data_IF_265489211312
#
_entry.id   IF_265489211312
#
_cell.length_a   1.000
_cell.length_b   1.000
_cell.length_c   1.000
_cell.angle_alpha   90.00
_cell.angle_beta   90.00
_cell.angle_gamma   90.00
#
_symmetry.space_group_name_H-M   'P 1'
#
loop_
_entity.id
_entity.type
_entity.pdbx_description
1 polymer ?
#
# COMPACT_ATOMS: atom_id res chain seq x y z
N UNK A 1 16.19 -5.23 6.22
CA UNK A 1 16.16 -6.39 6.68
C UNK A 1 15.78 -7.72 6.11
N UNK A 2 13.78 -7.28 6.06
CA UNK A 2 12.89 -8.05 5.28
C UNK A 2 13.17 -8.42 4.06
N UNK A 3 14.07 -7.37 3.60
CA UNK A 3 14.17 -7.90 1.85
C UNK A 3 15.60 -8.21 1.66
N UNK A 4 16.18 -8.99 2.85
CA UNK A 4 17.41 -9.63 2.69
C UNK A 4 17.10 -11.11 2.63
N UNK A 5 16.18 -11.54 3.82
CA UNK A 5 16.06 -13.41 4.20
C UNK A 5 14.93 -13.75 3.22
N UNK A 6 14.32 -12.85 1.95
CA UNK A 6 13.72 -13.94 1.15
C UNK A 6 14.26 -14.48 -0.66
N UNK A 7 15.37 -14.10 -0.44
CA UNK A 7 15.99 -14.14 -1.79
C UNK A 7 17.85 -15.13 -1.70
N UNK A 8 17.79 -15.64 -0.49
CA UNK A 8 18.67 -16.72 -0.08
C UNK A 8 17.90 -18.13 -0.86
N UNK A 9 16.63 -18.35 -1.37
CA UNK A 9 16.31 -19.58 -2.51
C UNK A 9 16.60 -19.52 -3.41
N UNK A 10 16.63 -18.45 -3.93
CA UNK A 10 16.42 -17.83 -5.35
C UNK A 10 18.53 -17.70 -5.82
N UNK A 11 19.08 -17.51 -5.00
CA UNK A 11 20.51 -16.69 -4.88
C UNK A 11 21.58 -17.87 -5.30
N UNK A 12 21.97 -18.37 -6.19
CA UNK A 12 22.95 -19.76 -6.97
C UNK A 12 23.15 -20.36 -8.12
N UNK A 13 24.36 -20.23 -7.97
CA UNK A 13 24.28 -20.51 -9.64
C UNK A 13 23.55 -21.78 -10.59
N UNK A 14 22.68 -22.11 -9.72
CA UNK A 14 21.79 -23.00 -10.27
C UNK A 14 20.54 -21.93 -10.79
N UNK A 15 20.45 -20.84 -10.47
CA UNK A 15 19.32 -20.07 -10.76
C UNK A 15 20.04 -19.35 -12.29
N UNK A 16 21.07 -19.02 -12.68
CA UNK A 16 22.01 -18.33 -13.67
C UNK A 16 21.71 -19.19 -14.79
N UNK A 17 21.81 -21.35 -14.73
CA UNK A 17 21.27 -21.75 -15.51
C UNK A 17 19.95 -22.13 -15.70
N UNK A 18 19.00 -21.77 -15.10
CA UNK A 18 17.63 -21.81 -14.90
C UNK A 18 17.74 -20.65 -15.80
N UNK A 19 17.67 -19.45 -15.47
CA UNK A 19 17.75 -17.97 -16.55
C UNK A 19 17.86 -18.33 -18.07
N UNK A 20 19.20 -18.87 -17.92
CA UNK A 20 19.93 -19.04 -19.28
C UNK A 20 18.61 -20.25 -20.36
N UNK A 21 18.48 -21.19 -19.45
CA UNK A 21 17.86 -22.27 -19.79
C UNK A 21 15.88 -21.20 -20.19
N UNK A 22 15.68 -20.89 -19.67
CA UNK A 22 14.44 -19.71 -20.08
C UNK A 22 14.76 -18.72 -21.42
N UNK A 23 15.70 -18.42 -21.00
CA UNK A 23 16.07 -17.04 -22.81
C UNK A 23 16.15 -18.34 -23.70
N UNK A 24 16.93 -19.07 -23.76
CA UNK A 24 16.66 -20.12 -25.14
C UNK A 24 15.18 -20.91 -25.56
N UNK A 25 14.81 -21.16 -24.56
CA UNK A 25 13.34 -21.58 -24.70
C UNK A 25 12.26 -20.70 -25.19
N UNK A 26 12.56 -19.37 -24.48
CA UNK A 26 11.72 -18.11 -25.52
C UNK A 26 12.21 -17.73 -26.57
N UNK A 27 13.63 -17.82 -26.86
CA UNK A 27 13.80 -17.53 -28.33
C UNK A 27 13.27 -18.50 -29.08
N UNK A 28 13.51 -20.00 -28.86
CA UNK A 28 12.75 -20.77 -29.56
C UNK A 28 11.28 -20.86 -29.81
N UNK A 29 10.56 -20.17 -28.91
CA UNK A 29 9.16 -20.03 -28.62
C UNK A 29 8.58 -18.93 -28.75
N UNK A 30 9.26 -17.43 -29.27
CA UNK A 30 9.13 -16.63 -29.35
C UNK A 30 7.57 -16.05 -30.42
N UNK A 31 7.61 -16.62 -31.35
CA UNK A 31 6.02 -16.54 -32.53
C UNK A 31 5.09 -16.50 -31.49
N UNK A 32 5.26 -17.91 -30.42
CA UNK A 32 4.16 -17.82 -29.41
C UNK A 32 3.92 -17.16 -28.74
N UNK A 33 5.08 -17.24 -28.22
CA UNK A 33 4.97 -15.54 -26.68
C UNK A 33 4.54 -14.04 -26.97
N UNK A 34 5.13 -13.74 -28.56
CA UNK A 34 4.63 -12.73 -28.94
C UNK A 34 3.36 -12.61 -28.85
N UNK A 35 2.53 -13.27 -29.82
CA UNK A 35 1.20 -12.80 -30.18
C UNK A 35 0.07 -13.12 -28.72
N UNK A 36 0.82 -12.94 -27.66
CA UNK A 36 0.01 -12.87 -26.80
C UNK A 36 -0.01 -11.62 -26.14
N UNK A 37 0.59 -10.55 -26.56
CA UNK A 37 0.89 -9.02 -26.13
C UNK A 37 0.62 -9.44 -24.81
N UNK A 38 1.17 -9.56 -23.71
CA UNK A 38 1.39 -10.08 -22.22
C UNK A 38 1.41 -8.59 -21.52
N UNK A 39 0.70 -8.61 -20.73
CA UNK A 39 0.65 -7.45 -19.20
C UNK A 39 0.86 -8.57 -18.31
N UNK A 40 1.57 -8.19 -17.70
CA UNK A 40 1.99 -8.97 -16.14
C UNK A 40 1.76 -7.81 -15.05
N UNK A 41 0.87 -8.40 -14.05
CA UNK A 41 0.38 -8.09 -13.19
C UNK A 41 1.13 -8.45 -11.82
N UNK A 42 2.30 -7.65 -10.79
CA UNK A 42 2.41 -8.07 -9.88
C UNK A 42 2.70 -6.98 -8.44
N UNK A 43 2.74 -7.83 -7.43
CA UNK A 43 2.43 -6.81 -6.13
C UNK A 43 3.93 -7.07 -5.44
N UNK A 44 4.39 -6.44 -4.40
CA UNK A 44 5.86 -6.68 -3.67
C UNK A 44 5.87 -8.19 -3.67
N UNK A 45 7.46 -8.24 -3.98
CA UNK A 45 7.98 -9.37 -3.87
C UNK A 45 6.71 -10.96 -4.58
N UNK A 46 5.92 -10.35 -5.08
CA UNK A 46 4.91 -11.48 -5.83
C UNK A 46 4.35 -12.42 -4.80
N UNK A 47 4.87 -12.02 -3.16
CA UNK A 47 4.69 -12.39 -1.75
C UNK A 47 2.65 -12.46 -1.34
N UNK A 48 2.14 -11.68 -1.79
CA UNK A 48 0.77 -11.61 -1.81
C UNK A 48 -0.28 -10.88 -2.69
N UNK A 49 -1.18 -11.15 -2.00
CA UNK A 49 -2.34 -10.05 -3.24
C UNK A 49 -3.46 -10.04 -2.42
N UNK A 50 -3.13 -8.56 -1.99
CA UNK A 50 -3.80 -7.85 -1.08
C UNK A 50 -3.98 -6.29 -1.31
N UNK A 51 -3.02 -5.92 -2.50
CA UNK A 51 -3.13 -4.57 -2.81
C UNK A 51 -3.52 -4.23 -3.93
N UNK A 52 -3.27 -2.99 -4.71
CA UNK A 52 -3.70 -2.48 -5.77
C UNK A 52 -3.80 -3.55 -7.38
N UNK A 53 -2.30 -4.34 -7.43
CA UNK A 53 -1.79 -5.01 -8.29
C UNK A 53 -3.37 -6.11 -8.20
N UNK A 54 -3.84 -6.73 -7.33
CA UNK A 54 -4.76 -7.74 -7.16
C UNK A 54 -6.23 -7.66 -7.66
N UNK A 55 -6.65 -6.31 -7.14
CA UNK A 55 -7.55 -6.03 -7.10
C UNK A 55 -8.11 -5.37 -8.70
N UNK A 56 -6.44 -4.70 -9.29
CA UNK A 56 -6.76 -4.44 -10.89
C UNK A 56 -6.68 -5.78 -11.82
N UNK A 57 -6.00 -6.44 -11.45
CA UNK A 57 -6.06 -8.14 -11.80
C UNK A 57 -7.10 -8.67 -11.42
N UNK A 58 -7.97 -8.65 -10.56
CA UNK A 58 -9.17 -9.42 -10.28
C UNK A 58 -10.66 -8.32 -11.30
N UNK A 59 -10.32 -7.33 -11.19
CA UNK A 59 -11.35 -6.30 -11.95
C UNK A 59 -11.28 -6.74 -13.66
N UNK A 60 -9.74 -6.93 -13.78
CA UNK A 60 -9.99 -7.65 -15.42
C UNK A 60 -10.45 -8.80 -15.41
N UNK A 61 -10.70 -9.33 -14.81
CA UNK A 61 -10.91 -10.98 -15.07
C UNK A 61 -12.52 -11.07 -15.21
N UNK A 62 -12.66 -10.11 -13.87
CA UNK A 62 -14.34 -10.77 -13.63
C UNK A 62 -15.15 -9.59 -14.76
N UNK A 63 -14.55 -8.13 -15.32
CA UNK A 63 -14.92 -7.70 -16.43
C UNK A 63 -14.93 -7.54 -17.86
N UNK A 64 -13.59 -8.96 -18.16
CA UNK A 64 -13.34 -9.46 -19.26
C UNK A 64 -12.17 -8.15 -20.04
N UNK A 65 -11.47 -6.96 -19.22
CA UNK A 65 -10.57 -6.36 -20.09
C UNK A 65 -9.63 -6.58 -20.45
N UNK A 66 -9.51 -7.70 -20.49
CA UNK A 66 -8.23 -7.96 -21.30
C UNK A 66 -8.47 -7.58 -23.29
N UNK A 67 -10.07 -8.14 -23.22
CA UNK A 67 -10.40 -7.57 -24.64
C UNK A 67 -10.23 -6.32 -24.71
N UNK A 68 -10.73 -5.37 -23.84
CA UNK A 68 -10.54 -3.68 -24.02
C UNK A 68 -8.95 -3.22 -24.22
N UNK A 69 -8.03 -4.26 -23.74
CA UNK A 69 -6.61 -3.48 -23.37
C UNK A 69 -5.90 -4.46 -24.73
N UNK A 70 -6.32 -5.38 -25.09
CA UNK A 70 -6.03 -5.86 -26.63
C UNK A 70 -4.43 -6.85 -25.93
N UNK A 71 -4.57 -7.05 -24.53
CA UNK A 71 -3.64 -8.18 -23.70
C UNK A 71 -4.24 -9.18 -23.13
N UNK A 72 -3.34 -9.95 -23.11
CA UNK A 72 -3.07 -11.33 -22.06
C UNK A 72 -2.99 -10.54 -20.60
N UNK A 73 -3.70 -10.67 -19.68
CA UNK A 73 -3.19 -10.23 -18.29
C UNK A 73 -3.04 -11.58 -17.46
N UNK A 74 -1.86 -11.63 -16.72
CA UNK A 74 -0.91 -12.71 -15.99
C UNK A 74 -0.92 -11.86 -14.31
N UNK A 75 -0.95 -12.70 -13.79
CA UNK A 75 -0.70 -12.19 -12.24
C UNK A 75 0.26 -13.34 -11.72
N UNK A 76 1.32 -12.82 -11.20
CA UNK A 76 2.50 -13.51 -10.50
C UNK A 76 2.35 -13.35 -9.34
N UNK A 77 2.46 -14.91 -8.54
CA UNK A 77 2.36 -15.24 -7.48
C UNK A 77 3.16 -16.04 -6.98
N UNK A 78 3.80 -16.35 -5.67
CA UNK A 78 3.90 -17.30 -4.92
C UNK A 78 3.35 -18.43 -4.57
N UNK A 79 3.48 -19.91 -4.95
CA UNK A 79 2.43 -20.88 -4.21
C UNK A 79 2.02 -21.02 -3.04
N UNK A 80 3.35 -20.67 -2.23
CA UNK A 80 2.90 -20.65 -0.87
C UNK A 80 2.95 -19.68 -0.43
N UNK A 81 2.35 -18.55 -1.29
CA UNK A 81 1.45 -17.24 -0.84
C UNK A 81 0.17 -17.65 0.24
N UNK A 82 0.17 -17.36 1.45
CA UNK A 82 -1.08 -17.62 2.31
C UNK A 82 -2.80 -16.94 1.09
N UNK A 83 -2.52 -15.64 0.63
CA UNK A 83 -3.00 -15.65 -0.56
C UNK A 83 -3.29 -16.27 -2.05
N UNK A 84 -2.52 -17.18 -2.24
CA UNK A 84 -2.88 -17.61 -3.55
C UNK A 84 -4.34 -17.90 -3.55
N UNK A 85 -5.01 -18.65 -2.68
CA UNK A 85 -6.57 -19.40 -2.73
C UNK A 85 -7.52 -18.16 -3.26
N UNK A 86 -6.95 -17.34 -3.01
CA UNK A 86 -7.85 -15.58 -4.03
C UNK A 86 -7.52 -15.75 -5.33
N UNK A 87 -6.49 -16.48 -5.70
CA UNK A 87 -6.44 -15.76 -7.24
C UNK A 87 -7.04 -17.31 -8.15
N UNK A 88 -7.40 -18.50 -7.24
CA UNK A 88 -6.91 -19.77 -7.96
C UNK A 88 -8.30 -19.84 -8.81
N UNK A 89 -9.13 -19.37 -8.83
CA UNK A 89 -10.15 -19.01 -9.42
C UNK A 89 -9.82 -18.60 -10.92
N UNK A 90 -9.06 -18.17 -11.02
CA UNK A 90 -8.45 -17.41 -12.33
C UNK A 90 -6.69 -18.53 -12.82
N UNK A 91 -6.86 -19.60 -12.40
CA UNK A 91 -5.54 -20.22 -12.87
C UNK A 91 -5.23 -20.29 -14.31
N UNK A 92 -5.61 -19.80 -15.10
CA UNK A 92 -5.46 -19.98 -16.35
C UNK A 92 -4.58 -18.26 -16.71
N UNK A 93 -5.01 -17.50 -15.62
CA UNK A 93 -4.10 -16.49 -15.82
C UNK A 93 -3.13 -16.25 -14.35
N UNK A 94 -2.79 -17.11 -13.67
CA UNK A 94 -1.84 -17.19 -12.80
C UNK A 94 -1.06 -17.33 -13.09
N UNK A 95 0.47 -17.09 -12.72
CA UNK A 95 1.68 -17.60 -12.93
C UNK A 95 2.60 -17.63 -11.88
N UNK A 96 2.53 -19.22 -11.69
CA UNK A 96 3.61 -19.16 -10.25
C UNK A 96 4.88 -18.71 -10.64
N UNK A 97 5.47 -17.79 -9.36
CA UNK A 97 6.80 -17.11 -9.20
C UNK A 97 7.49 -17.73 -9.27
N UNK A 98 9.09 -17.63 -10.36
CA UNK A 98 10.12 -17.96 -10.91
C UNK A 98 10.08 -19.50 -11.07
N UNK A 99 8.37 -19.69 -11.92
CA UNK A 99 8.55 -20.67 -12.89
C UNK A 99 9.68 -20.58 -14.16
N UNK A 100 9.70 -21.04 -14.82
CA UNK A 100 10.10 -21.00 -16.51
C UNK A 100 8.78 -20.31 -17.46
N UNK A 101 7.34 -20.77 -17.04
CA UNK A 101 6.36 -19.74 -17.25
C UNK A 101 6.31 -18.90 -16.71
N UNK A 102 7.39 -18.66 -15.64
CA UNK A 102 7.08 -17.10 -15.07
C UNK A 102 8.00 -16.12 -16.16
N UNK A 103 9.06 -16.88 -16.12
CA UNK A 103 10.12 -16.06 -16.94
C UNK A 103 10.25 -16.57 -18.33
N UNK A 104 9.45 -16.96 -18.73
CA UNK A 104 9.15 -16.58 -20.44
C UNK A 104 8.10 -15.91 -20.83
N UNK A 105 7.40 -15.80 -19.53
CA UNK A 105 6.04 -14.61 -19.44
C UNK A 105 6.84 -13.02 -19.35
N UNK A 106 7.94 -13.35 -18.94
CA UNK A 106 8.49 -11.56 -18.37
C UNK A 106 9.27 -11.61 -19.68
N UNK A 107 9.99 -11.99 -20.16
CA UNK A 107 10.33 -11.58 -21.43
C UNK A 107 10.14 -11.80 -22.21
N UNK A 108 8.68 -12.30 -22.61
CA UNK A 108 7.64 -11.78 -23.95
C UNK A 108 6.91 -10.30 -23.02
N UNK A 109 6.53 -10.36 -22.05
CA UNK A 109 5.50 -9.18 -21.83
C UNK A 109 6.07 -7.96 -22.57
N UNK A 110 4.79 -7.19 -22.47
CA UNK A 110 4.82 -5.92 -23.23
C UNK A 110 4.45 -4.62 -22.11
N UNK A 111 3.77 -4.85 -20.92
CA UNK A 111 3.75 -4.01 -20.26
C UNK A 111 4.15 -4.71 -18.51
N UNK A 112 4.45 -4.41 -17.46
CA UNK A 112 4.13 -4.81 -16.24
C UNK A 112 3.59 -3.86 -15.47
N UNK A 113 2.44 -4.32 -14.59
CA UNK A 113 1.64 -3.41 -13.88
C UNK A 113 1.84 -3.74 -12.76
N UNK A 114 2.32 -2.88 -11.53
CA UNK A 114 2.83 -3.47 -10.07
C UNK A 114 2.07 -2.29 -9.05
N UNK A 115 1.79 -2.69 -8.21
CA UNK A 115 1.84 -1.96 -7.16
C UNK A 115 2.94 -1.12 -6.53
N UNK A 116 3.86 -1.80 -6.73
CA UNK A 116 5.48 -1.69 -6.44
C UNK A 116 6.72 -1.20 -7.73
N UNK A 117 7.50 -0.94 -7.10
CA UNK A 117 8.90 -1.36 -8.66
C UNK A 117 8.36 -2.41 -9.61
N UNK A 118 8.49 -2.23 -10.82
CA UNK A 118 8.52 -3.10 -11.96
C UNK A 118 9.23 -4.05 -11.57
N UNK A 119 10.51 -4.18 -10.69
CA UNK A 119 11.54 -5.15 -10.20
C UNK A 119 11.27 -6.66 -9.68
N UNK A 120 9.85 -6.16 -8.77
CA UNK A 120 9.26 -6.63 -8.17
C UNK A 120 8.23 -7.84 -8.87
N UNK A 121 8.23 -7.71 -10.10
CA UNK A 121 7.58 -8.55 -11.32
C UNK A 121 8.75 -10.10 -11.08
N UNK A 122 10.17 -10.08 -10.40
CA UNK A 122 11.02 -10.73 -10.58
C UNK A 122 11.98 -10.90 -9.10
N UNK A 123 12.68 -11.58 -8.69
CA UNK A 123 13.86 -11.80 -7.80
C UNK A 123 15.01 -10.90 -7.98
N UNK A 124 14.18 -9.34 -7.21
CA UNK A 124 14.56 -8.24 -7.24
C UNK A 124 16.15 -8.44 -6.92
N UNK A 125 16.91 -9.05 -5.69
CA UNK A 125 18.03 -8.81 -4.87
C UNK A 125 18.57 -9.93 -5.49
N UNK A 126 18.47 -10.80 -6.60
CA UNK A 126 19.62 -11.35 -7.19
C UNK A 126 20.09 -10.73 -7.57
N UNK A 127 21.70 -10.11 -7.59
CA UNK A 127 22.24 -8.82 -8.24
C UNK A 127 22.87 -9.36 -9.26
N UNK A 128 22.91 -10.86 -9.88
CA UNK A 128 23.59 -10.75 -10.90
C UNK A 128 22.30 -11.91 -12.07
N UNK A 129 21.26 -11.03 -11.35
CA UNK A 129 20.36 -12.19 -12.46
C UNK A 129 20.60 -11.39 -13.99
N UNK A 130 20.35 -12.04 -15.07
CA UNK A 130 20.02 -11.59 -16.56
C UNK A 130 19.19 -11.19 -16.70
N UNK A 131 17.62 -11.04 -15.95
CA UNK A 131 16.78 -10.94 -16.26
C UNK A 131 16.36 -9.33 -15.68
N UNK A 132 17.49 -8.65 -14.69
CA UNK A 132 17.19 -7.15 -14.58
C UNK A 132 17.63 -6.41 -15.81
N UNK A 133 18.20 -6.91 -16.38
CA UNK A 133 18.42 -5.98 -17.58
C UNK A 133 17.27 -6.46 -19.15
N UNK A 134 16.17 -6.96 -18.68
CA UNK A 134 15.03 -7.26 -19.48
C UNK A 134 13.84 -6.34 -18.95
N UNK A 135 13.83 -6.70 -17.62
CA UNK A 135 12.99 -5.89 -16.79
C UNK A 135 13.19 -4.31 -16.95
N UNK A 136 14.56 -3.71 -17.18
CA UNK A 136 14.70 -2.46 -17.36
C UNK A 136 14.14 -1.53 -18.48
N UNK A 137 14.00 -2.49 -19.17
CA UNK A 137 13.24 -2.42 -21.14
C UNK A 137 11.85 -2.29 -20.73
N UNK A 138 11.20 -3.00 -19.89
CA UNK A 138 10.08 -2.96 -20.16
C UNK A 138 9.09 -1.71 -19.68
N UNK A 139 8.11 -1.90 -20.46
CA UNK A 139 7.28 -0.84 -19.79
C UNK A 139 6.88 -0.91 -18.67
N UNK A 140 6.02 0.06 -17.79
CA UNK A 140 5.68 -0.18 -16.71
C UNK A 140 4.62 0.96 -16.46
N UNK A 141 3.78 0.31 -15.64
CA UNK A 141 2.53 1.04 -14.95
C UNK A 141 2.63 0.81 -13.25
N UNK A 142 2.82 2.16 -12.58
CA UNK A 142 3.37 1.88 -11.03
C UNK A 142 1.56 2.35 -10.89
N UNK A 143 0.93 1.30 -10.08
CA UNK A 143 -0.77 1.23 -8.72
C UNK A 143 -0.27 1.84 -7.94
N UNK A 144 1.52 2.28 -7.37
CA UNK A 144 1.36 2.29 -5.78
C UNK A 144 1.04 1.44 -4.73
N UNK A 145 1.19 1.34 -3.81
CA UNK A 145 0.81 0.97 -2.43
C UNK A 145 -0.17 2.05 -1.20
N UNK A 146 0.27 3.17 -1.37
CA UNK A 146 -0.35 4.34 -0.54
C UNK A 146 -0.04 5.62 -1.10
N UNK A 147 -1.13 6.97 -1.17
CA UNK A 147 -0.60 7.92 -1.25
C UNK A 147 0.19 8.74 -0.92
N UNK A 148 1.06 9.05 -2.00
CA UNK A 148 2.51 10.14 -1.66
C UNK A 148 1.89 11.03 -1.51
N UNK A 149 1.94 11.79 0.11
CA UNK A 149 2.07 13.17 0.50
C UNK A 149 2.76 12.53 1.42
N UNK A 150 2.79 11.99 2.88
CA UNK A 150 3.23 12.04 4.19
C UNK A 150 4.73 11.90 4.45
N UNK A 151 5.60 11.18 2.94
CA UNK A 151 6.74 11.19 3.64
C UNK A 151 7.34 11.07 1.94
N UNK A 152 8.68 12.06 1.72
CA UNK A 152 9.02 12.21 0.01
C UNK A 152 10.09 10.46 0.13
N UNK A 153 9.76 10.45 -0.97
CA UNK A 153 10.07 9.01 -2.13
C UNK A 153 10.19 9.19 -3.32
N UNK A 154 10.88 10.34 -3.87
CA UNK A 154 10.86 11.38 -5.24
C UNK A 154 12.37 10.36 -5.32
N UNK A 155 13.02 10.66 -4.61
CA UNK A 155 14.46 9.32 -4.77
C UNK A 155 14.55 8.06 -5.06
N UNK A 156 13.38 7.62 -4.80
CA UNK A 156 13.13 6.44 -5.54
C UNK A 156 12.34 6.14 -6.48
N UNK A 157 11.27 6.90 -6.54
CA UNK A 157 9.83 6.61 -7.59
C UNK A 157 10.19 7.48 -8.66
N UNK A 158 11.27 8.37 -8.31
CA UNK A 158 11.12 9.70 -9.73
C UNK A 158 11.47 9.45 -11.23
N UNK A 159 11.49 10.14 -11.95
CA UNK A 159 12.17 9.94 -13.14
C UNK A 159 13.51 9.93 -13.53
N UNK A 160 14.02 8.92 -14.14
CA UNK A 160 15.80 8.95 -13.93
C UNK A 160 16.29 7.84 -12.91
N UNK A 161 15.47 7.33 -11.90
CA UNK A 161 15.59 6.25 -10.71
C UNK A 161 15.47 4.75 -11.29
N UNK A 162 15.80 4.09 -10.66
CA UNK A 162 15.48 2.65 -11.13
C UNK A 162 14.09 1.88 -10.42
N UNK A 163 13.30 2.72 -10.23
CA UNK A 163 11.94 2.26 -9.84
C UNK A 163 10.95 3.04 -10.55
N UNK A 164 11.50 3.92 -11.64
CA UNK A 164 10.92 4.93 -12.56
C UNK A 164 9.70 3.92 -13.69
N UNK A 165 8.66 4.72 -13.73
CA UNK A 165 7.76 3.66 -14.51
C UNK A 165 7.50 4.63 -15.70
N UNK A 166 6.68 3.87 -16.76
CA UNK A 166 6.21 5.12 -18.00
C UNK A 166 5.00 5.36 -17.78
N UNK A 167 4.16 5.02 -16.60
CA UNK A 167 2.29 5.47 -16.05
C UNK A 167 2.76 5.18 -14.33
N UNK A 168 2.35 6.75 -14.30
CA UNK A 168 2.42 6.44 -12.65
C UNK A 168 0.94 6.62 -12.07
N UNK A 169 0.26 5.45 -11.46
CA UNK A 169 -1.27 6.40 -10.56
C UNK A 169 -0.97 6.92 -9.39
N UNK A 170 -1.78 7.76 -9.78
CA UNK A 170 -2.39 8.75 -8.52
C UNK A 170 -3.87 8.87 -8.50
N UNK A 171 -3.86 9.19 -6.86
CA UNK A 171 -5.46 9.08 -6.53
C UNK A 171 -6.63 10.48 -6.67
N UNK A 172 -5.60 11.49 -6.39
CA UNK A 172 -6.45 12.89 -6.11
C UNK A 172 -5.72 13.89 -6.50
N UNK A 173 -5.90 15.04 -6.98
CA UNK A 173 -5.20 16.26 -7.64
C UNK A 173 -4.38 17.05 -6.90
N UNK A 174 -4.18 16.55 -5.16
CA UNK A 174 -3.04 17.39 -4.47
C UNK A 174 -1.78 16.47 -5.10
N UNK A 175 -1.96 14.82 -4.87
CA UNK A 175 -0.89 13.65 -5.22
C UNK A 175 -0.68 14.48 -6.80
N UNK A 176 -1.23 14.38 -7.53
CA UNK A 176 -0.95 14.71 -9.04
C UNK A 176 0.27 15.66 -9.13
N UNK A 177 -0.11 17.11 -8.73
CA UNK A 177 0.28 18.03 -8.27
C UNK A 177 2.03 17.59 -8.08
N UNK A 178 1.93 17.19 -6.95
CA UNK A 178 2.99 16.77 -6.12
C UNK A 178 3.98 15.97 -6.91
N UNK A 179 3.45 14.98 -7.87
CA UNK A 179 4.51 14.16 -8.70
C UNK A 179 5.00 14.92 -10.07
N UNK A 180 4.34 15.51 -10.47
CA UNK A 180 4.17 16.72 -11.33
C UNK A 180 5.41 17.43 -10.98
N UNK A 181 5.16 18.15 -10.01
CA UNK A 181 6.18 19.02 -9.31
C UNK A 181 7.71 18.56 -8.63
N UNK A 182 7.32 17.21 -8.23
CA UNK A 182 8.64 16.74 -7.47
C UNK A 182 9.78 15.17 -8.16
N UNK A 183 8.79 14.74 -8.77
CA UNK A 183 9.24 13.62 -9.08
C UNK A 183 9.38 13.70 -10.82
N UNK A 184 9.49 14.63 -11.66
CA UNK A 184 10.48 14.76 -12.71
C UNK A 184 9.24 13.57 -13.67
N UNK A 185 8.11 13.32 -13.38
CA UNK A 185 7.13 13.12 -14.50
C UNK A 185 6.39 14.51 -15.36
N UNK A 186 6.05 13.96 -16.74
CA UNK A 186 5.03 14.78 -17.69
C UNK A 186 3.69 14.28 -17.42
N UNK A 187 2.82 15.76 -17.75
CA UNK A 187 1.46 15.25 -17.86
C UNK A 187 0.82 14.01 -18.37
N UNK A 188 1.06 13.42 -19.26
CA UNK A 188 1.04 12.56 -20.05
C UNK A 188 1.67 10.96 -19.50
N UNK A 189 2.23 11.45 -18.16
CA UNK A 189 2.71 9.87 -17.49
C UNK A 189 2.11 9.70 -16.53
N UNK A 190 1.32 10.82 -15.88
CA UNK A 190 0.48 10.57 -14.30
C UNK A 190 -0.92 10.71 -15.26
N UNK A 191 -1.77 9.42 -14.06
CA UNK A 191 -2.94 9.15 -14.57
C UNK A 191 -4.04 9.57 -13.21
N UNK A 192 -4.91 10.83 -13.09
CA UNK A 192 -5.68 10.53 -11.74
C UNK A 192 -6.85 9.79 -11.58
N UNK A 193 -6.64 8.47 -11.29
CA UNK A 193 -7.55 7.51 -11.62
C UNK A 193 -8.37 6.70 -10.10
N UNK A 194 -7.39 7.09 -8.66
CA UNK A 194 -7.83 6.69 -8.10
C UNK A 194 -7.05 5.26 -7.34
N UNK A 195 -7.33 4.36 -6.47
CA UNK A 195 -6.46 3.10 -6.51
C UNK A 195 -7.87 1.89 -6.81
N UNK A 196 -7.22 0.78 -7.37
CA UNK A 196 -7.79 -0.36 -7.45
C UNK A 196 -8.35 -0.86 -6.25
N UNK A 197 -8.09 -1.05 -5.27
CA UNK A 197 -8.57 -1.69 -3.55
C UNK A 197 -9.77 -0.85 -3.03
N UNK A 198 -9.40 0.58 -3.90
CA UNK A 198 -11.22 1.56 -3.18
C UNK A 198 -12.18 0.68 -4.39
N UNK A 199 -12.19 0.50 -5.44
CA UNK A 199 -13.14 -0.46 -6.16
C UNK A 199 -14.19 -1.58 -4.69
N UNK A 200 -13.22 -1.93 -3.90
CA UNK A 200 -14.00 -2.61 -2.73
C UNK A 200 -13.93 -1.98 -1.91
N UNK A 201 -13.99 -0.89 -1.58
CA UNK A 201 -13.73 -0.54 -0.10
C UNK A 201 -15.33 0.56 0.19
N UNK A 202 -15.76 -0.45 1.09
CA UNK A 202 -17.16 -0.29 1.65
C UNK A 202 -16.83 0.54 3.28
N UNK A 203 -17.88 1.82 3.70
CA UNK A 203 -18.03 1.90 4.78
C UNK A 203 -19.03 0.59 5.28
N UNK A 204 -18.64 0.28 6.29
CA UNK A 204 -19.57 -0.96 7.03
C UNK A 204 -18.99 -0.82 8.25
N UNK A 205 -19.47 0.47 8.95
CA UNK A 205 -18.76 0.57 10.62
C UNK A 205 -20.19 1.91 11.09
N UNK A 206 -21.40 2.06 10.32
CA UNK A 206 -22.16 2.44 10.75
C UNK A 206 -23.26 2.05 12.04
N UNK A 207 -23.04 1.05 12.64
CA UNK A 207 -23.56 0.12 13.76
C UNK A 207 -22.33 0.04 14.77
N UNK A 208 -20.98 0.60 14.44
CA UNK A 208 -20.03 0.27 14.89
C UNK A 208 -19.38 1.37 15.96
N UNK A 209 -18.85 0.81 16.99
CA UNK A 209 -18.42 1.99 18.05
C UNK A 209 -16.61 1.90 17.73
N UNK A 210 -16.00 1.02 16.59
CA UNK A 210 -14.97 0.83 16.62
C UNK A 210 -13.76 1.97 16.19
N UNK A 211 -12.96 2.14 16.95
CA UNK A 211 -11.43 3.19 16.37
C UNK A 211 -10.34 2.23 16.08
N UNK A 212 -9.64 2.43 14.89
CA UNK A 212 -8.88 2.32 14.30
C UNK A 212 -6.91 2.52 14.92
N UNK A 213 -6.33 2.38 15.67
CA UNK A 213 -5.18 3.04 16.01
C UNK A 213 -3.57 2.67 15.20
N UNK A 214 -4.09 2.99 14.07
CA UNK A 214 -2.69 2.40 13.10
C UNK A 214 -1.64 3.44 12.88
N UNK A 215 -0.15 3.06 14.13
CA UNK A 215 1.30 4.21 13.85
C UNK A 215 1.75 3.84 12.79
N UNK A 216 2.53 4.40 12.69
CA UNK A 216 4.05 4.22 11.19
C UNK A 216 4.98 3.83 12.05
N UNK A 217 5.51 2.66 11.25
CA UNK A 217 6.64 2.20 11.98
C UNK A 217 7.99 3.61 11.66
N UNK A 218 8.74 3.92 12.69
CA UNK A 218 10.25 4.85 12.11
C UNK A 218 11.40 3.73 12.36
N UNK A 219 12.12 4.25 11.38
CA UNK A 219 13.24 4.16 10.47
C UNK A 219 14.21 3.46 12.06
N UNK A 220 14.43 4.37 12.69
CA UNK A 220 15.43 4.72 13.29
C UNK A 220 15.16 3.95 14.98
N UNK A 221 14.29 2.88 15.00
CA UNK A 221 13.88 1.66 15.55
C UNK A 221 13.87 0.25 14.47
N UNK A 222 13.94 0.43 13.43
CA UNK A 222 14.16 -0.73 12.87
C UNK A 222 15.22 -1.46 13.25
N UNK A 223 15.22 -2.63 13.43
CA UNK A 223 15.93 -3.85 13.99
C UNK A 223 16.81 -3.49 15.21
N UNK A 224 16.50 -2.79 16.17
CA UNK A 224 16.72 -2.18 17.60
C UNK A 224 16.21 -3.45 18.43
N UNK A 225 16.98 -3.49 20.00
CA UNK A 225 16.84 -4.68 20.78
C UNK A 225 15.08 -3.64 21.46
N UNK A 226 14.62 -4.83 22.15
CA UNK A 226 13.79 -3.96 22.70
C UNK A 226 13.41 -3.34 24.06
N UNK A 227 14.73 -3.88 24.62
CA UNK A 227 15.02 -2.91 25.61
C UNK A 227 15.33 -1.31 25.45
N UNK A 228 15.89 -1.12 24.66
CA UNK A 228 15.47 0.02 23.34
C UNK A 228 14.56 0.63 22.60
N UNK A 229 13.60 -0.54 22.14
CA UNK A 229 12.45 0.20 21.95
C UNK A 229 11.42 0.34 22.82
N UNK A 230 11.50 -0.07 24.39
CA UNK A 230 10.89 0.32 24.90
C UNK A 230 10.99 1.58 25.53
N UNK A 231 12.43 1.70 25.44
CA UNK A 231 13.31 3.14 26.30
C UNK A 231 12.75 4.34 25.35
N UNK A 232 12.08 4.15 23.86
CA UNK A 232 11.57 5.17 22.37
C UNK A 232 10.54 6.04 22.94
N UNK A 233 10.83 7.40 22.77
CA UNK A 233 9.54 7.87 22.95
C UNK A 233 8.23 7.67 22.24
N UNK A 234 8.57 6.72 20.85
CA UNK A 234 7.29 6.00 20.35
C UNK A 234 6.58 5.29 21.30
N UNK A 235 7.32 3.94 22.09
CA UNK A 235 6.72 3.38 22.68
C UNK A 235 6.11 3.94 23.94
N UNK A 236 6.91 4.84 24.70
CA UNK A 236 6.84 4.99 25.79
C UNK A 236 4.95 6.10 25.82
N UNK A 237 4.97 6.94 24.34
CA UNK A 237 3.42 7.28 24.10
C UNK A 237 2.29 6.65 23.66
N UNK A 238 2.62 5.64 23.21
CA UNK A 238 1.51 4.71 22.83
C UNK A 238 0.87 3.59 24.00
N UNK A 239 2.31 3.64 24.74
CA UNK A 239 2.40 2.84 26.51
C UNK A 239 1.50 3.61 27.52
N UNK A 240 1.52 4.73 27.12
CA UNK A 240 0.41 5.85 27.96
C UNK A 240 -0.70 6.49 27.73
N UNK A 241 -0.67 6.21 26.06
CA UNK A 241 -2.11 6.46 25.87
C UNK A 241 -2.77 4.78 25.79
N UNK A 242 -2.61 3.58 25.47
CA UNK A 242 -2.98 2.24 25.96
C UNK A 242 -3.29 1.98 27.42
N UNK A 243 -2.62 2.82 28.42
CA UNK A 243 -3.07 2.34 29.96
C UNK A 243 -3.59 3.66 29.94
N UNK A 244 -4.33 4.56 30.15
CA UNK A 244 -4.81 5.80 30.45
C UNK A 244 -5.84 5.91 31.10
N UNK A 245 -5.67 6.02 32.23
CA UNK A 245 -7.31 6.14 33.42
C UNK A 245 -8.37 6.93 32.66
N UNK A 246 -8.29 8.12 32.36
CA UNK A 246 -8.69 9.21 31.58
C UNK A 246 -9.30 8.27 30.17
N UNK A 247 -8.23 8.08 29.35
CA UNK A 247 -8.67 7.23 28.14
C UNK A 247 -9.88 6.17 28.45
N UNK A 248 -9.62 5.41 29.62
CA UNK A 248 -10.40 4.50 29.68
C UNK A 248 -11.86 4.90 30.12
N UNK A 249 -12.38 6.07 31.13
CA UNK A 249 -13.32 6.43 31.00
C UNK A 249 -14.26 7.52 30.11
N UNK A 250 -13.20 7.34 28.87
CA UNK A 250 -14.27 8.27 27.37
C UNK A 250 -14.56 6.65 26.94
N UNK A 251 -13.63 5.61 26.63
CA UNK A 251 -14.35 4.46 26.11
C UNK A 251 -15.13 3.68 26.83
N UNK A 252 -15.50 3.92 28.07
CA UNK A 252 -16.92 3.22 28.74
C UNK A 252 -18.13 4.72 28.76
N UNK A 253 -17.38 5.96 28.44
CA UNK A 253 -18.68 6.71 28.43
C UNK A 253 -19.66 6.62 26.96
N UNK A 254 -18.66 6.24 26.16
CA UNK A 254 -19.08 6.33 24.61
C UNK A 254 -19.09 5.21 23.93
N UNK A 255 -18.99 3.91 25.28
CA UNK A 255 -18.71 2.54 24.06
C UNK A 255 -17.89 2.43 23.55
N UNK A 256 -16.88 2.53 23.16
CA UNK A 256 -15.86 2.29 22.23
C UNK A 256 -14.98 1.99 22.34
N UNK A 257 -14.54 0.73 21.27
CA UNK A 257 -13.72 -0.56 21.08
C UNK A 257 -12.57 0.12 20.35
N UNK A 258 -11.27 -0.25 20.79
CA UNK A 258 -9.55 0.20 19.95
C UNK A 258 -9.21 -0.75 19.49
N UNK A 259 -8.73 -0.65 18.61
CA UNK A 259 -7.96 -1.57 17.66
C UNK A 259 -6.73 -1.17 17.62
N UNK A 260 -5.77 -1.38 18.23
CA UNK A 260 -4.34 -0.98 18.49
C UNK A 260 -3.51 -2.35 17.11
N UNK A 261 -3.47 -1.67 15.79
CA UNK A 261 -2.70 -2.30 14.78
C UNK A 261 -1.58 -1.86 14.47
N UNK A 262 -0.32 -3.05 15.03
CA UNK A 262 1.04 -2.24 14.82
C UNK A 262 1.21 -3.12 13.16
N UNK A 263 2.06 -1.49 12.80
CA UNK A 263 3.10 -1.83 11.61
C UNK A 263 3.71 -3.29 11.61
N UNK A 264 3.41 -4.03 10.22
CA UNK A 264 4.29 -4.91 10.18
C UNK A 264 6.05 -5.24 10.48
N UNK A 265 6.81 -3.90 10.30
CA UNK A 265 7.96 -4.10 10.76
C UNK A 265 8.30 -4.14 12.42
N UNK A 266 7.65 -3.49 13.28
CA UNK A 266 7.13 -3.91 14.98
C UNK A 266 6.45 -4.87 15.02
N UNK A 267 6.15 -5.86 14.20
CA UNK A 267 5.16 -7.20 14.73
C UNK A 267 6.41 -8.22 15.88
N UNK A 268 8.11 -7.89 15.49
CA UNK A 268 8.69 -8.35 16.85
C UNK A 268 8.48 -7.72 18.58
N UNK A 269 8.09 -6.81 18.54
CA UNK A 269 8.00 -5.99 19.60
C UNK A 269 6.01 -6.22 20.04
N UNK A 270 5.68 -6.57 19.61
CA UNK A 270 4.45 -6.18 19.46
C UNK A 270 3.59 -7.29 21.24
N UNK A 271 4.12 -8.07 21.43
CA UNK A 271 4.56 -8.61 22.97
C UNK A 271 5.09 -7.61 24.31
N UNK A 272 5.34 -6.53 23.99
CA UNK A 272 6.10 -5.89 24.80
C UNK A 272 4.79 -4.58 24.85
N UNK A 273 3.54 -3.99 23.58
CA UNK A 273 2.31 -3.33 24.23
C UNK A 273 1.43 -4.43 24.85
N UNK A 274 0.69 -3.91 25.96
CA UNK A 274 -0.41 -4.61 26.83
C UNK A 274 -1.21 -2.89 26.65
N UNK A 275 -2.43 -3.36 27.05
CA UNK A 275 -3.54 -2.72 27.63
C UNK A 275 -4.46 -3.11 28.75
N UNK A 276 -4.27 -1.41 29.87
CA UNK A 276 -5.08 -2.00 31.05
C UNK A 276 -6.66 -2.43 30.78
N UNK A 277 -6.99 -2.04 29.86
CA UNK A 277 -8.87 -1.99 29.30
C UNK A 277 -9.10 -3.20 28.79
N UNK A 278 -9.94 -3.57 28.80
CA UNK A 278 -10.79 -4.84 27.54
C UNK A 278 -11.22 -4.55 26.78
N UNK A 279 -11.48 -2.80 26.68
CA UNK A 279 -11.91 -2.41 25.20
C UNK A 279 -10.65 -2.01 24.32
N UNK A 280 -9.85 -2.27 24.80
CA UNK A 280 -8.07 -2.28 23.69
C UNK A 280 -7.76 -3.36 23.42
N UNK A 281 -7.59 -3.60 22.30
CA UNK A 281 -7.02 -4.90 21.33
C UNK A 281 -6.12 -4.97 20.69
N UNK A 282 -5.33 -5.60 21.09
CA UNK A 282 -3.78 -5.15 20.54
C UNK A 282 -3.88 -6.32 19.64
N UNK A 283 -3.94 -5.78 18.26
CA UNK A 283 -3.83 -6.77 16.97
C UNK A 283 -2.47 -7.31 16.31
N UNK A 284 -2.23 -8.51 16.06
CA UNK A 284 -1.02 -8.97 15.16
C UNK A 284 -1.32 -8.43 13.47
N UNK A 285 -0.49 -8.46 12.61
CA UNK A 285 -0.52 -8.32 11.02
C UNK A 285 -1.43 -9.47 10.58
N UNK A 286 -1.07 -10.56 11.23
CA UNK A 286 -1.84 -11.63 10.84
C UNK A 286 -3.10 -11.97 11.34
N UNK A 287 -4.05 -10.95 11.49
CA UNK A 287 -5.46 -11.26 13.04
C UNK A 287 -6.38 -11.14 11.63
N UNK A 288 -6.15 -9.66 11.44
CA UNK A 288 -7.23 -8.97 10.56
C UNK A 288 -6.50 -8.32 9.00
N UNK A 289 -6.80 -8.27 8.24
CA UNK A 289 -6.48 -7.41 6.45
C UNK A 289 -6.82 -6.11 7.31
N UNK A 290 -6.13 -4.99 7.11
CA UNK A 290 -6.11 -3.65 7.24
C UNK A 290 -7.78 -3.00 6.33
N UNK A 291 -7.65 -3.53 5.27
CA UNK A 291 -8.62 -2.62 4.20
C UNK A 291 -9.95 -3.20 4.97
N UNK A 292 -10.25 -4.14 5.61
CA UNK A 292 -11.39 -4.66 6.41
C UNK A 292 -11.98 -3.67 7.81
N UNK A 293 -10.49 -3.79 8.66
CA UNK A 293 -10.31 -2.63 9.63
C UNK A 293 -10.66 -1.54 9.51
N UNK A 294 -10.57 -0.79 8.11
CA UNK A 294 -10.88 0.09 7.58
C UNK A 294 -11.79 0.57 7.20
N UNK A 295 -12.95 -0.54 7.12
CA UNK A 295 -14.43 -0.73 6.72
C UNK A 295 -14.60 -0.96 7.80
N UNK A 296 -14.71 -1.71 9.23
CA UNK A 296 -15.35 -1.70 10.22
C UNK A 296 -15.41 -0.88 11.14
N UNK A 297 -14.21 0.64 11.64
CA UNK A 297 -13.78 1.28 12.15
C UNK A 297 -14.40 2.65 11.77
N UNK A 298 -15.25 3.24 12.63
CA UNK A 298 -15.91 4.92 12.51
C UNK A 298 -14.76 5.63 12.14
N UNK A 299 -13.61 5.77 12.96
CA UNK A 299 -12.24 5.96 13.19
C UNK A 299 -11.29 5.98 12.83
N UNK A 300 -10.13 6.74 12.46
CA UNK A 300 -8.55 6.20 12.40
C UNK A 300 -7.79 7.41 13.58
N UNK A 301 -6.79 6.45 14.33
CA UNK A 301 -6.19 7.20 14.72
C UNK A 301 -4.72 7.07 13.97
N UNK A 302 -4.24 7.96 13.55
CA UNK A 302 -2.84 7.63 12.75
C UNK A 302 -1.40 8.83 12.91
N UNK A 303 0.01 8.58 12.65
CA UNK A 303 0.78 9.55 12.39
C UNK A 303 1.01 10.28 11.37
N UNK A 304 1.98 8.96 10.34
CA UNK A 304 2.65 9.62 9.03
C UNK A 304 1.65 8.19 8.21
N UNK A 305 0.83 7.46 8.35
CA UNK A 305 0.18 6.65 7.28
C UNK A 305 -0.61 7.01 6.28
N UNK A 306 -0.29 6.35 5.33
CA UNK A 306 -1.18 6.82 3.97
C UNK A 306 -2.59 6.19 4.12
N UNK A 307 -3.00 5.18 5.02
CA UNK A 307 -3.97 4.92 5.13
C UNK A 307 -5.15 5.54 5.69
N UNK A 308 -5.04 7.19 6.29
CA UNK A 308 -5.86 8.00 6.55
C UNK A 308 -6.10 8.62 5.00
N UNK A 309 -5.89 8.36 3.95
CA UNK A 309 -5.97 8.62 2.70
C UNK A 309 -7.52 7.71 1.71
N UNK A 310 -7.37 6.23 2.76
CA UNK A 310 -8.77 5.34 2.62
C UNK A 310 -9.68 5.77 3.54
N UNK A 311 -9.33 6.13 4.50
CA UNK A 311 -10.51 6.74 5.52
C UNK A 311 -11.11 8.33 5.11
N UNK A 312 -10.02 9.02 4.38
CA UNK A 312 -11.42 9.99 3.58
C UNK A 312 -11.38 9.79 2.81
N UNK A 313 -11.68 9.25 2.21
CA UNK A 313 -11.91 8.62 0.69
C UNK A 313 -13.61 8.09 0.91
N UNK A 314 -13.53 6.94 2.41
CA UNK A 314 -14.78 6.33 2.67
C UNK A 314 -15.64 7.36 3.70
N UNK A 315 -15.18 8.94 3.38
CA UNK A 315 -15.74 9.99 4.33
C UNK A 315 -16.03 9.68 5.85
N UNK A 316 -14.56 9.24 6.38
CA UNK A 316 -13.96 9.14 7.59
C UNK A 316 -13.58 9.78 8.24
N UNK A 317 -13.61 10.20 9.47
CA UNK A 317 -12.65 11.38 10.41
C UNK A 317 -11.44 10.50 10.34
N UNK A 318 -10.09 10.94 10.45
CA UNK A 318 -8.66 10.74 11.01
C UNK A 318 -8.28 11.51 12.10
N UNK A 319 -7.61 11.17 13.45
CA UNK A 319 -6.76 12.17 13.99
C UNK A 319 -5.74 11.62 13.87
N UNK A 320 -4.59 12.73 13.78
CA UNK A 320 -3.05 12.67 13.29
C UNK A 320 -2.69 12.71 14.78
N UNK A 321 -2.06 11.77 15.85
CA UNK A 321 -1.34 12.00 16.78
C UNK A 321 -0.01 12.22 16.25
N UNK A 322 0.70 12.85 16.23
CA UNK A 322 2.11 13.52 15.68
C UNK A 322 2.67 14.15 17.13
N UNK A 323 3.06 13.61 17.94
CA UNK A 323 3.64 13.62 19.01
C UNK A 323 5.67 14.15 18.99
N UNK A 324 5.82 13.28 17.79
CA UNK A 324 7.41 13.59 17.14
C UNK A 324 7.72 14.11 15.54
N UNK A 325 6.95 15.01 15.11
CA UNK A 325 6.54 15.73 13.89
C UNK A 325 8.12 15.63 13.58
N UNK A 326 8.70 16.91 14.20
CA UNK A 326 10.20 17.51 13.84
C UNK A 326 10.87 16.45 13.71
N UNK A 327 11.22 15.48 14.41
CA UNK A 327 11.96 14.53 13.98
C UNK A 327 11.85 13.62 13.27
N UNK A 328 10.66 13.11 12.58
CA UNK A 328 10.12 12.24 11.51
C UNK A 328 10.20 13.17 10.51
N UNK A 329 10.04 14.56 10.14
CA UNK A 329 10.21 15.48 8.93
C UNK A 329 12.24 15.52 8.79
N UNK A 330 12.68 15.18 9.69
CA UNK A 330 14.10 15.34 9.95
C UNK A 330 14.53 14.00 9.19
N UNK A 331 13.88 13.04 9.45
CA UNK A 331 14.28 11.59 9.04
C UNK A 331 13.88 11.48 7.68
N UNK A 332 12.55 11.74 7.40
CA UNK A 332 12.05 11.70 5.96
C UNK A 332 11.56 12.69 5.48
N UNK A 333 11.06 13.71 5.70
CA UNK A 333 10.46 14.65 4.90
C UNK A 333 9.09 14.61 4.65
N UNK A 334 8.12 15.32 4.09
CA UNK A 334 6.85 15.40 3.97
C UNK A 334 6.49 16.47 2.47
N UNK A 335 5.61 16.47 1.53
CA UNK A 335 5.09 17.01 0.38
C UNK A 335 4.08 18.29 0.87
N UNK A 336 4.08 17.88 1.89
CA UNK A 336 2.58 18.71 2.80
C UNK A 336 3.24 19.62 4.05
N UNK A 337 2.80 20.20 4.54
CA UNK A 337 2.94 21.00 5.70
C UNK A 337 1.84 20.39 6.40
N UNK A 338 2.53 19.42 7.45
CA UNK A 338 1.62 18.39 8.19
C UNK A 338 0.67 19.56 9.26
N UNK A 339 1.45 20.70 9.58
CA UNK A 339 0.91 21.26 11.04
C UNK A 339 -0.18 22.21 9.77
N UNK A 340 -0.47 22.40 9.18
CA UNK A 340 -1.56 23.10 8.25
C UNK A 340 -2.63 22.32 7.15
N UNK A 341 -1.50 21.66 6.49
CA UNK A 341 -2.63 20.49 5.34
C UNK A 341 -3.07 19.53 5.17
N UNK A 342 -3.26 19.14 6.61
CA UNK A 342 -4.07 17.71 6.54
C UNK A 342 -5.31 18.14 6.93
N UNK A 343 -6.18 16.62 6.66
CA UNK A 343 -7.51 16.41 6.30
C UNK A 343 -8.36 16.26 7.74
N UNK A 344 -7.13 16.11 8.39
CA UNK A 344 -8.02 15.60 10.06
C UNK A 344 -7.44 16.33 11.41
N UNK A 345 -7.70 16.26 12.71
CA UNK A 345 -7.48 17.17 13.62
C UNK A 345 -5.87 16.53 13.85
N UNK A 346 -5.02 17.40 14.57
CA UNK A 346 -3.80 17.14 14.87
C UNK A 346 -3.53 17.06 16.18
N UNK A 347 -3.23 16.22 17.02
CA UNK A 347 -2.57 16.22 18.77
C UNK A 347 -1.18 15.98 18.72
N UNK A 348 -0.25 16.72 19.63
CA UNK A 348 0.90 16.24 19.92
C UNK A 348 1.06 16.17 21.27
N UNK A 349 -0.07 15.93 21.87
CA UNK A 349 -0.24 15.28 23.31
C UNK A 349 -1.47 14.37 23.35
N UNK A 350 -1.34 13.47 24.31
CA UNK A 350 -2.87 12.49 24.84
C UNK A 350 -3.34 13.15 25.24
N UNK A 351 -3.38 14.06 25.98
CA UNK A 351 -4.49 15.13 26.39
C UNK A 351 -5.55 15.82 25.30
N UNK A 352 -4.42 16.50 24.37
CA UNK A 352 -5.37 17.22 22.98
C UNK A 352 -6.25 16.22 21.97
N UNK A 353 -5.39 14.76 22.35
CA UNK A 353 -5.92 13.64 21.31
C UNK A 353 -6.96 12.97 21.55
N UNK A 354 -7.34 13.01 23.84
CA UNK A 354 -8.45 12.49 24.08
C UNK A 354 -9.56 13.43 23.90
N UNK A 355 -9.22 14.72 24.14
CA UNK A 355 -10.79 16.10 23.49
C UNK A 355 -10.92 15.73 22.22
N UNK A 356 -10.41 15.31 21.34
CA UNK A 356 -10.62 14.95 20.30
C UNK A 356 -10.92 13.69 19.59
N UNK A 357 -10.54 12.43 20.18
CA UNK A 357 -11.88 11.80 20.31
C UNK A 357 -13.33 11.86 21.03
N UNK A 358 -13.13 12.52 22.40
CA UNK A 358 -14.66 12.75 22.56
C UNK A 358 -15.58 13.55 21.73
N UNK A 359 -15.14 14.71 21.54
CA UNK A 359 -15.28 15.71 20.74
C UNK A 359 -16.31 14.77 19.33
N UNK A 360 -15.26 13.96 18.78
CA UNK A 360 -15.78 13.16 17.52
C UNK A 360 -16.82 12.22 17.89
N UNK A 361 -16.82 11.22 18.92
CA UNK A 361 -17.99 10.51 19.52
C UNK A 361 -18.99 11.51 20.09
N UNK A 362 -19.04 12.71 20.56
CA UNK A 362 -20.28 13.32 20.24
C UNK A 362 -21.32 13.51 19.15
N UNK A 363 -20.23 13.98 18.38
CA UNK A 363 -20.53 14.24 16.82
C UNK A 363 -20.97 13.11 15.97
N UNK A 364 -20.77 11.65 16.49
CA UNK A 364 -21.47 10.30 15.81
C UNK A 364 -20.11 9.69 14.42
N UNK A 365 -18.69 10.38 14.77
CA UNK A 365 -17.82 10.29 14.22
C UNK A 365 -18.08 11.27 12.77
N UNK A 366 -18.76 11.84 12.67
CA UNK A 366 -19.17 13.20 11.33
C UNK A 366 -17.97 13.35 10.81
N UNK A 367 -17.56 13.32 9.61
CA UNK A 367 -16.02 14.07 9.17
C UNK A 367 -16.46 15.54 9.24
N UNK A 368 -15.74 16.84 9.57
CA UNK A 368 -15.61 17.51 10.09
C UNK A 368 -16.08 18.94 8.36
N UNK A 369 -17.19 19.99 8.32
CA UNK A 369 -17.18 20.80 7.36
C UNK A 369 -15.93 20.75 6.56
N UNK A 370 -14.97 21.45 7.09
CA UNK A 370 -13.72 21.30 6.59
C UNK A 370 -13.08 20.49 5.74
N UNK A 371 -13.03 19.33 6.42
CA UNK A 371 -12.48 17.96 6.21
C UNK A 371 -12.97 17.26 5.00
N UNK A 372 -14.74 17.32 4.78
CA UNK A 372 -15.53 17.16 4.21
C UNK A 372 -15.45 17.82 2.50
N UNK A 373 -14.83 19.27 2.98
CA UNK A 373 -14.88 19.94 1.67
C UNK A 373 -13.36 19.53 0.93
N UNK A 374 -12.00 19.84 1.54
CA UNK A 374 -10.90 18.80 1.09
C UNK A 374 -11.15 18.29 0.74
N UNK A 375 -12.02 17.00 0.95
CA UNK A 375 -12.03 15.75 0.43
C UNK A 375 -12.70 15.87 -1.20
N UNK A 376 -14.00 16.81 -1.28
CA UNK A 376 -14.61 17.09 -2.07
C UNK A 376 -13.91 17.67 -3.55
N UNK A 377 -12.91 18.19 -3.31
CA UNK A 377 -11.56 18.90 -3.82
C UNK A 377 -10.92 17.51 -4.18
N UNK A 378 -9.88 16.61 -3.32
CA UNK A 378 -9.45 16.25 -3.50
C UNK A 378 -9.62 14.96 -5.02
N UNK A 379 -10.43 14.33 -4.49
CA UNK A 379 -11.03 13.05 -5.07
C UNK A 379 -11.66 13.55 -6.44
N UNK A 380 -11.65 13.18 -7.30
CA UNK A 380 -12.20 13.29 -8.85
C UNK A 380 -13.21 12.59 -8.80
N UNK A 381 -12.74 10.54 -8.60
CA UNK A 381 -13.70 10.24 -8.71
C UNK A 381 -14.23 9.51 -7.19
N UNK A 382 -15.33 9.02 -7.24
CA UNK A 382 -15.75 8.42 -6.21
C UNK A 382 -16.86 7.19 -6.14
N UNK A 383 -17.18 6.71 -7.40
CA UNK A 383 -18.26 5.92 -7.60
C UNK A 383 -17.30 4.20 -8.04
N UNK A 384 -16.53 4.10 -6.95
CA UNK A 384 -15.90 2.90 -7.25
C UNK A 384 -15.41 2.17 -8.55
N UNK A 385 -15.19 3.05 -9.59
CA UNK A 385 -14.63 2.69 -10.89
C UNK A 385 -13.21 2.53 -10.91
N UNK A 386 -12.53 3.06 -9.97
CA UNK A 386 -10.71 3.11 -10.53
C UNK A 386 -10.58 2.23 -11.12
N UNK A 387 -10.47 0.68 -10.85
CA UNK A 387 -9.70 -0.09 -11.93
C UNK A 387 -9.91 -0.42 -13.32
N UNK A 388 -10.66 0.44 -13.25
CA UNK A 388 -12.00 0.74 -15.19
C UNK A 388 -11.14 1.95 -15.59
N UNK A 389 -11.17 3.09 -14.56
CA UNK A 389 -10.02 4.09 -15.00
C UNK A 389 -8.49 4.20 -15.43
N UNK A 390 -8.08 3.41 -14.33
CA UNK A 390 -6.56 2.29 -14.71
C UNK A 390 -7.03 1.93 -16.15
N UNK A 391 -7.69 0.82 -16.36
CA UNK A 391 -7.48 0.20 -18.10
C UNK A 391 -7.50 1.34 -18.73
N UNK A 392 -8.59 2.45 -18.50
CA UNK A 392 -8.36 3.41 -19.89
C UNK A 392 -7.11 4.39 -19.62
N UNK A 393 -6.83 4.76 -18.63
CA UNK A 393 -5.22 5.15 -19.03
C UNK A 393 -4.16 4.14 -19.09
N UNK A 394 -4.24 3.47 -19.36
CA UNK A 394 -3.44 1.84 -20.30
C UNK A 394 -3.76 2.08 -21.13
N UNK A 395 -4.84 2.23 -21.83
CA UNK A 395 -5.06 1.72 -23.04
C UNK A 395 -4.70 3.40 -23.88
N UNK A 396 -4.55 4.53 -23.48
CA UNK A 396 -4.47 6.18 -23.90
C UNK A 396 -3.28 6.01 -23.95
N UNK A 397 -2.48 5.18 -23.19
CA UNK A 397 -1.26 5.50 -23.05
C UNK A 397 -0.06 4.15 -23.82
N UNK A 398 -0.37 2.94 -23.89
CA UNK A 398 0.19 2.17 -24.78
C UNK A 398 -0.44 0.89 -25.85
N UNK A 399 -1.65 1.41 -25.89
CA UNK A 399 -2.26 1.13 -27.26
C UNK A 399 -3.11 1.69 -28.14
#
# INVERSE_FOLDING_TARGET
>A
AFAYRDCTPYDGTFLIYKEMFAVLLYRLTRSYWKKQHICLVCEKFSSMAQDNGYYFFKHCMEKNEQSYLNKKILYIIDRKSPDYPKVSPYSKNVVPFMSLRHMCSLLAADLIVSSDSKYHAYATQCRHSIFNRYIKKKKSVFLQHGVTALKRVDSIYGKGNRSACDLFIVTNTMEEKIILDNFGYEPAEVANTGFARWDVLKDCSQDSHNILIMPTWRNWLDSVSDETFEDSTYFRNYMLLLNSGHFNEILEKHDLQIYFYLHAKFQSHLKTFHAASNRIHVLSFDDTPVNEMLMKCRMLITDYSSVCWDMLYQNKPTLFYQFDLDQYNEAHGSYIDMRKDLFGDRAETSAELFDYIEEAAEHDFALKPVYARQRSEYFQFKDQQHSRQICVAIKRRFC
#
